data_IF_198715236558
#
_entry.id   IF_198715236558
#
_cell.length_a   1.000
_cell.length_b   1.000
_cell.length_c   1.000
_cell.angle_alpha   90.00
_cell.angle_beta   90.00
_cell.angle_gamma   90.00
#
_symmetry.space_group_name_H-M   'P 1'
#
loop_
_entity.id
_entity.type
_entity.pdbx_description
1 polymer ?
#
# COMPACT_ATOMS: atom_id res chain seq x y z
N UNK A 1 8.39 4.19 -5.05
CA UNK A 1 8.39 5.60 -5.42
C UNK A 1 8.46 5.46 -6.89
N UNK A 2 8.39 4.67 -7.81
CA UNK A 2 8.01 5.24 -9.23
C UNK A 2 6.31 5.14 -8.86
N UNK A 3 5.66 4.64 -8.10
CA UNK A 3 4.12 4.57 -8.10
C UNK A 3 3.52 5.85 -7.86
N UNK A 4 4.29 6.63 -6.58
CA UNK A 4 4.04 7.88 -6.37
C UNK A 4 4.41 8.63 -7.44
N UNK A 5 5.79 8.95 -8.15
CA UNK A 5 6.27 9.68 -9.24
C UNK A 5 4.76 9.64 -10.66
N UNK A 6 4.31 8.43 -10.59
CA UNK A 6 3.35 8.23 -11.76
C UNK A 6 1.94 8.98 -10.81
N UNK A 7 1.67 8.67 -10.06
CA UNK A 7 0.62 9.02 -9.90
C UNK A 7 0.52 10.61 -9.44
N UNK A 8 0.95 11.13 -8.84
CA UNK A 8 1.49 12.58 -8.92
C UNK A 8 1.70 13.17 -10.13
N UNK A 9 2.51 13.13 -11.20
CA UNK A 9 2.96 13.47 -12.37
C UNK A 9 0.90 13.30 -13.38
N UNK A 10 0.70 12.05 -12.89
CA UNK A 10 -0.77 11.70 -14.13
C UNK A 10 -1.66 13.12 -13.26
N UNK A 11 -2.03 13.09 -12.36
CA UNK A 11 -3.17 14.07 -11.13
C UNK A 11 -2.41 15.33 -11.93
N UNK A 12 -1.45 15.78 -11.83
CA UNK A 12 -0.12 17.09 -12.04
C UNK A 12 -0.82 17.80 -13.91
N UNK A 13 -0.84 16.85 -14.69
CA UNK A 13 -1.12 16.98 -15.90
C UNK A 13 -2.35 16.66 -16.38
N UNK A 14 -3.51 16.23 -15.47
CA UNK A 14 -5.05 16.28 -15.89
C UNK A 14 -5.37 17.41 -14.92
N UNK A 15 -4.93 17.91 -13.95
CA UNK A 15 -5.59 19.40 -13.41
C UNK A 15 -4.80 20.60 -14.23
N UNK A 16 -3.37 20.62 -14.41
CA UNK A 16 -2.95 21.30 -15.78
C UNK A 16 -3.36 21.55 -16.57
N UNK A 17 -4.12 20.65 -17.75
CA UNK A 17 -4.55 20.63 -19.00
C UNK A 17 -6.09 21.39 -18.98
N UNK A 18 -6.91 21.05 -17.53
CA UNK A 18 -7.99 21.55 -16.91
C UNK A 18 -7.88 22.87 -16.67
N UNK A 19 -6.79 23.45 -15.84
CA UNK A 19 -6.52 24.93 -15.42
C UNK A 19 -6.53 25.99 -16.68
N UNK A 20 -5.24 25.07 -17.85
CA UNK A 20 -4.98 25.68 -18.63
C UNK A 20 -6.25 25.85 -19.66
N UNK A 21 -6.96 25.11 -20.04
CA UNK A 21 -8.12 25.50 -20.84
C UNK A 21 -9.29 26.42 -20.08
N UNK A 22 -9.85 26.14 -18.74
CA UNK A 22 -10.40 27.15 -18.28
C UNK A 22 -9.85 28.67 -17.68
N UNK A 23 -8.52 28.58 -17.86
CA UNK A 23 -7.57 29.94 -17.99
C UNK A 23 -7.19 30.86 -19.13
N UNK A 24 -7.58 29.99 -20.39
CA UNK A 24 -7.04 30.10 -21.50
C UNK A 24 -8.80 30.78 -22.07
N UNK A 25 -10.20 30.16 -21.39
CA UNK A 25 -10.86 31.00 -21.95
C UNK A 25 -11.44 32.01 -20.88
N UNK A 26 -10.96 32.29 -19.99
CA UNK A 26 -11.32 33.68 -18.94
C UNK A 26 -10.16 34.56 -19.20
N UNK A 27 -9.25 34.51 -19.20
CA UNK A 27 -8.14 35.51 -18.94
C UNK A 27 -7.05 35.74 -20.35
N UNK A 28 -7.43 34.90 -21.60
CA UNK A 28 -7.06 34.62 -22.50
C UNK A 28 -5.07 34.39 -22.41
N UNK A 29 -4.81 33.99 -21.36
CA UNK A 29 -3.44 33.23 -21.06
C UNK A 29 -3.67 31.56 -20.35
N UNK A 30 -3.16 30.88 -20.73
CA UNK A 30 -3.28 29.43 -20.27
C UNK A 30 -2.03 29.35 -19.31
N UNK A 31 -0.79 29.48 -19.62
CA UNK A 31 0.54 29.27 -18.95
C UNK A 31 0.27 29.17 -17.06
N UNK A 32 0.21 30.70 -16.59
CA UNK A 32 -0.21 30.71 -15.16
C UNK A 32 -1.40 29.73 -14.65
N UNK A 33 -2.18 30.07 -15.49
CA UNK A 33 -3.65 28.49 -15.08
C UNK A 33 -3.07 27.30 -14.77
N UNK A 34 -2.79 27.24 -15.91
CA UNK A 34 -1.64 25.58 -16.18
C UNK A 34 -0.77 25.18 -15.11
N UNK A 35 0.33 25.98 -14.66
CA UNK A 35 1.12 25.83 -13.56
C UNK A 35 0.62 25.76 -12.48
N UNK A 36 -0.37 26.97 -11.79
CA UNK A 36 -1.18 27.17 -10.81
C UNK A 36 -2.06 25.52 -10.32
N UNK A 37 -2.84 25.01 -11.33
CA UNK A 37 -3.86 24.16 -11.40
C UNK A 37 -2.59 22.68 -11.45
N UNK A 38 -1.07 22.63 -12.09
CA UNK A 38 -0.71 21.24 -12.19
C UNK A 38 -0.21 21.17 -10.73
N UNK A 39 0.61 22.07 -9.92
CA UNK A 39 0.96 22.34 -9.09
C UNK A 39 0.59 21.69 -7.76
N UNK A 40 -0.96 21.97 -7.97
CA UNK A 40 -2.05 21.73 -7.11
C UNK A 40 -2.62 20.24 -7.50
N UNK A 41 -2.38 20.05 -8.81
CA UNK A 41 -2.87 18.85 -8.99
C UNK A 41 -1.95 17.52 -8.47
N UNK A 42 -0.43 18.20 -8.14
CA UNK A 42 0.56 17.21 -8.18
C UNK A 42 0.38 16.95 -6.54
N UNK A 43 0.36 18.05 -5.44
CA UNK A 43 0.06 17.90 -4.21
C UNK A 43 -1.15 17.39 -3.99
N UNK A 44 -2.58 17.01 -4.23
CA UNK A 44 -3.78 16.57 -4.21
C UNK A 44 -3.48 14.78 -5.02
N UNK A 45 -2.46 14.34 -5.39
CA UNK A 45 -2.49 13.46 -6.17
C UNK A 45 -1.19 12.44 -5.06
N UNK A 46 -0.15 13.23 -4.31
CA UNK A 46 0.90 12.87 -3.46
C UNK A 46 0.11 12.54 -2.35
N UNK A 47 -0.66 13.76 -2.06
CA UNK A 47 -1.52 13.61 -0.97
C UNK A 47 -2.67 12.33 -0.48
N UNK A 48 -3.29 12.22 -1.98
CA UNK A 48 -4.20 10.59 -1.72
C UNK A 48 -3.03 9.70 -1.75
N UNK A 49 -2.30 10.07 -2.68
CA UNK A 49 -0.93 8.17 -2.41
C UNK A 49 -0.93 8.09 -0.98
N UNK A 50 -0.42 9.45 -0.35
CA UNK A 50 0.40 9.04 0.89
C UNK A 50 -1.17 8.23 1.85
N UNK A 51 -2.20 8.84 1.82
CA UNK A 51 -3.11 8.48 2.84
C UNK A 51 -3.12 6.95 2.47
N UNK A 52 -3.46 6.52 1.25
CA UNK A 52 -3.48 4.99 0.68
C UNK A 52 -2.33 4.52 1.24
N UNK A 53 -1.43 4.62 0.85
CA UNK A 53 -0.40 3.71 1.50
C UNK A 53 -0.21 4.10 3.07
N UNK A 54 -0.35 4.74 3.76
CA UNK A 54 -0.35 4.76 5.04
C UNK A 54 -1.68 3.65 6.19
N UNK A 55 -2.72 3.75 4.81
CA UNK A 55 -3.53 2.95 5.29
C UNK A 55 -3.08 1.66 4.98
N UNK A 56 -2.64 0.75 4.04
CA UNK A 56 -2.29 0.02 3.57
C UNK A 56 -1.02 -0.82 4.64
N UNK A 57 -0.28 0.49 5.21
CA UNK A 57 0.91 -0.12 6.08
C UNK A 57 0.17 -0.22 7.48
N UNK A 58 -0.88 0.50 8.03
CA UNK A 58 -1.27 0.17 9.13
C UNK A 58 -2.48 -1.51 9.05
N UNK A 59 -2.87 -1.37 7.83
CA UNK A 59 -3.58 -2.95 8.04
C UNK A 59 -2.23 -4.17 8.02
N UNK A 60 -0.93 -3.31 7.38
CA UNK A 60 0.12 -4.57 7.86
C UNK A 60 0.30 -4.65 9.27
N UNK A 61 0.13 -3.79 10.20
CA UNK A 61 0.47 -3.66 11.50
C UNK A 61 0.05 -4.63 12.00
N UNK A 62 -1.43 -4.28 11.37
CA UNK A 62 -2.59 -5.00 12.22
C UNK A 62 -2.13 -6.43 12.06
N UNK A 63 -1.61 -7.00 10.61
CA UNK A 63 -1.39 -8.97 10.46
C UNK A 63 -0.29 -9.40 11.03
N UNK A 64 0.44 -8.18 10.96
CA UNK A 64 1.92 -8.72 10.69
C UNK A 64 2.83 -7.68 11.49
N UNK A 65 2.19 -7.82 13.54
CA UNK A 65 2.84 -6.82 13.76
C UNK A 65 4.23 -6.84 14.57
N UNK A 66 4.70 -8.00 14.73
CA UNK A 66 6.01 -8.59 14.72
C UNK A 66 7.06 -8.33 14.08
N UNK A 67 6.78 -8.51 12.61
CA UNK A 67 7.71 -8.04 11.48
C UNK A 67 7.56 -6.74 11.47
N UNK A 68 6.56 -5.51 11.74
CA UNK A 68 6.93 -4.58 11.30
C UNK A 68 7.62 -3.75 12.73
N UNK A 69 7.18 -3.95 13.75
CA UNK A 69 8.01 -4.15 15.21
C UNK A 69 9.68 -4.27 14.72
N UNK A 70 10.53 -5.28 14.11
CA UNK A 70 11.56 -5.01 13.70
C UNK A 70 12.24 -4.21 13.48
N UNK A 71 11.26 -3.50 12.15
CA UNK A 71 12.10 -2.84 11.06
C UNK A 71 12.07 -1.29 11.72
N UNK A 72 10.68 -1.02 12.73
CA UNK A 72 10.67 -0.06 13.26
C UNK A 72 11.73 0.21 14.31
N UNK A 73 12.16 -0.63 15.03
CA UNK A 73 13.18 -1.08 15.94
C UNK A 73 14.48 -0.63 15.22
N UNK A 74 15.03 -1.30 14.09
CA UNK A 74 16.03 -1.10 13.21
C UNK A 74 16.45 0.55 12.58
N UNK A 75 15.37 1.12 11.91
CA UNK A 75 14.86 2.04 11.36
C UNK A 75 15.12 3.24 12.21
N UNK A 76 14.28 3.17 13.48
CA UNK A 76 14.35 4.23 14.44
C UNK A 76 15.03 3.87 15.98
N UNK A 77 16.06 3.52 16.16
CA UNK A 77 16.83 2.88 17.34
C UNK A 77 16.74 4.10 18.49
N UNK A 78 16.52 5.06 18.33
CA UNK A 78 16.53 6.27 19.49
C UNK A 78 14.81 6.39 20.06
N UNK A 79 14.38 5.81 19.39
CA UNK A 79 13.17 5.85 19.90
C UNK A 79 12.26 4.66 21.05
N UNK A 80 12.85 5.51 21.93
CA UNK A 80 12.21 4.64 23.17
C UNK A 80 11.24 3.70 23.51
N UNK A 81 9.92 3.95 23.23
CA UNK A 81 8.64 3.43 23.15
C UNK A 81 8.73 2.32 22.13
N UNK A 82 9.34 2.06 21.11
CA UNK A 82 9.65 1.09 20.47
C UNK A 82 10.34 -0.13 21.14
N UNK A 83 11.02 0.37 22.12
CA UNK A 83 11.83 -1.12 22.91
C UNK A 83 11.56 -1.36 24.19
N UNK A 84 10.77 -0.41 24.75
CA UNK A 84 9.95 -0.66 26.40
C UNK A 84 8.53 -1.08 25.85
N UNK A 85 7.68 -1.31 25.03
CA UNK A 85 6.84 -1.49 24.76
C UNK A 85 6.53 -2.64 24.16
N UNK A 86 5.81 -3.71 24.52
CA UNK A 86 5.21 -5.20 23.87
C UNK A 86 4.47 -5.27 22.92
N UNK A 87 4.31 -6.20 21.87
CA UNK A 87 3.16 -6.12 20.71
C UNK A 87 2.09 -5.68 20.79
N UNK A 88 1.46 -5.62 22.25
CA UNK A 88 0.21 -5.27 22.04
C UNK A 88 0.24 -3.30 21.98
N UNK A 89 1.56 -2.57 21.89
CA UNK A 89 1.28 -1.12 21.91
C UNK A 89 2.02 -1.09 19.97
N UNK A 90 2.08 -2.37 19.58
CA UNK A 90 2.13 -1.84 17.73
C UNK A 90 0.03 -2.38 17.19
N UNK A 91 -0.26 -1.13 17.01
CA UNK A 91 -1.63 -1.84 17.00
C UNK A 91 -1.96 -0.53 15.81
N UNK A 92 -2.80 -0.59 14.76
CA UNK A 92 -3.59 0.69 13.99
C UNK A 92 -3.98 2.53 14.78
N UNK A 93 -4.84 2.17 15.95
CA UNK A 93 -5.01 3.01 16.62
C UNK A 93 -3.81 3.74 17.30
N UNK A 94 -3.18 3.51 17.44
CA UNK A 94 -1.62 4.04 18.46
C UNK A 94 -1.13 5.01 17.19
N UNK A 95 -0.94 4.20 16.47
CA UNK A 95 -0.69 4.81 14.67
C UNK A 95 -1.20 6.31 14.15
N UNK A 96 -2.76 5.98 14.38
CA UNK A 96 -3.77 6.96 13.49
C UNK A 96 -3.84 8.28 14.38
N UNK A 97 -3.81 8.43 15.59
CA UNK A 97 -3.59 9.61 16.08
C UNK A 97 -2.61 10.15 16.26
N UNK A 98 -1.26 10.03 15.95
CA UNK A 98 0.11 10.88 15.71
C UNK A 98 0.09 10.52 14.38
N UNK A 99 0.49 12.14 13.48
CA UNK A 99 1.31 11.61 12.72
C UNK A 99 3.11 12.02 12.21
N UNK A 100 3.55 12.05 13.49
CA UNK A 100 4.76 11.33 13.77
C UNK A 100 4.71 10.12 13.81
N UNK A 101 4.56 9.18 14.44
CA UNK A 101 4.41 7.87 14.25
C UNK A 101 4.03 7.12 13.23
N UNK A 102 2.77 8.15 12.57
CA UNK A 102 2.44 7.83 10.99
C UNK A 102 3.41 7.58 10.15
N UNK A 103 4.26 8.73 10.09
CA UNK A 103 4.91 9.28 9.07
C UNK A 103 6.70 7.82 9.33
N UNK A 104 6.73 7.63 10.75
CA UNK A 104 7.80 6.75 11.08
C UNK A 104 7.50 5.58 10.51
N UNK A 105 6.00 5.03 10.69
CA UNK A 105 5.68 3.94 10.27
C UNK A 105 5.45 3.51 8.84
N UNK A 106 4.93 4.91 8.08
CA UNK A 106 5.12 4.86 6.57
C UNK A 106 6.62 4.65 6.14
N UNK A 107 7.64 4.81 6.47
CA UNK A 107 9.01 4.83 6.28
C UNK A 107 9.52 3.69 7.02
N UNK A 108 8.94 3.16 7.92
CA UNK A 108 9.29 1.36 8.51
C UNK A 108 8.79 0.34 7.66
N UNK A 109 7.01 0.75 6.90
CA UNK A 109 6.49 -0.13 6.14
C UNK A 109 7.52 -0.25 4.76
N UNK A 110 7.99 1.00 3.89
CA UNK A 110 8.44 0.87 2.72
C UNK A 110 10.04 -0.10 2.83
N UNK A 111 11.01 -0.11 4.00
CA UNK A 111 11.91 -1.36 3.85
C UNK A 111 11.47 -2.34 4.37
N UNK A 112 10.18 -2.45 4.93
CA UNK A 112 9.87 -3.64 4.88
C UNK A 112 8.65 -4.65 3.83
N UNK A 113 8.90 -3.70 2.84
CA UNK A 113 8.29 -4.21 1.49
C UNK A 113 8.83 -5.90 1.12
N UNK A 114 10.09 -6.29 1.25
CA UNK A 114 10.66 -6.86 0.51
C UNK A 114 10.24 -8.37 1.28
N UNK A 115 10.50 -8.12 2.47
CA UNK A 115 9.99 -9.17 3.79
C UNK A 115 8.57 -9.51 3.41
N UNK A 116 7.74 -8.28 3.45
CA UNK A 116 5.97 -8.48 2.96
C UNK A 116 5.56 -9.42 1.52
N UNK A 117 6.78 -8.85 0.63
CA UNK A 117 6.31 -9.64 -0.80
C UNK A 117 6.49 -11.18 -0.58
N UNK A 118 7.85 -11.74 0.09
CA UNK A 118 7.99 -12.95 0.45
C UNK A 118 7.02 -13.79 1.53
N UNK A 119 6.55 -13.20 2.44
CA UNK A 119 5.64 -13.62 3.18
C UNK A 119 4.21 -14.09 1.99
N UNK A 120 3.80 -12.88 1.24
CA UNK A 120 2.68 -13.42 0.26
C UNK A 120 3.01 -14.03 -0.75
N UNK A 121 4.30 -14.22 -1.10
CA UNK A 121 4.84 -15.12 -2.17
C UNK A 121 4.78 -16.70 -1.78
N UNK A 122 5.05 -16.79 -0.42
CA UNK A 122 4.50 -17.94 0.05
C UNK A 122 3.33 -18.58 0.44
N UNK A 123 2.86 -17.60 0.93
CA UNK A 123 1.32 -17.77 1.08
C UNK A 123 0.08 -17.97 -0.08
N UNK A 124 0.93 -17.13 -1.26
CA UNK A 124 0.09 -17.61 -3.14
C UNK A 124 0.16 -18.77 -2.79
N UNK A 125 2.11 -19.36 -2.87
CA UNK A 125 1.84 -20.58 -3.20
C UNK A 125 1.36 -22.10 -2.67
N UNK A 126 1.28 -21.88 -1.06
CA UNK A 126 0.52 -22.67 -0.45
C UNK A 126 -1.15 -23.07 -0.73
N UNK A 127 -1.84 -21.49 -1.31
CA UNK A 127 -2.77 -21.46 -1.33
C UNK A 127 -2.97 -22.56 -2.68
N UNK A 128 -2.36 -21.94 -3.62
CA UNK A 128 -2.31 -23.10 -5.04
C UNK A 128 -2.37 -24.43 -4.69
N UNK A 129 -1.22 -25.05 -3.71
CA UNK A 129 -1.09 -26.23 -3.65
C UNK A 129 -2.03 -26.87 -3.01
N UNK A 130 -3.20 -26.42 -2.32
CA UNK A 130 -3.77 -26.33 -1.43
C UNK A 130 -5.27 -26.96 -2.38
N UNK A 131 -5.51 -26.05 -3.11
CA UNK A 131 -6.52 -25.67 -4.15
C UNK A 131 -6.31 -26.94 -5.20
N UNK A 132 -4.93 -27.20 -6.23
CA UNK A 132 -4.61 -28.55 -6.93
C UNK A 132 -4.99 -29.60 -6.15
N UNK A 133 -4.39 -30.11 -4.70
CA UNK A 133 -4.63 -30.88 -3.85
C UNK A 133 -5.98 -31.12 -3.93
N UNK A 134 -7.08 -30.48 -4.11
CA UNK A 134 -8.91 -30.46 -3.96
C UNK A 134 -9.03 -30.60 -5.15
N UNK A 135 -8.63 -30.27 -6.17
CA UNK A 135 -9.14 -31.17 -7.46
C UNK A 135 -8.57 -32.05 -7.69
N UNK A 136 -7.59 -32.37 -7.51
CA UNK A 136 -7.12 -33.75 -7.63
C UNK A 136 -7.75 -34.95 -7.38
N UNK A 137 -7.92 -34.41 -6.00
CA UNK A 137 -9.35 -35.72 -5.18
C UNK A 137 -10.37 -35.01 -5.64
N UNK A 138 -11.29 -34.25 -6.11
CA UNK A 138 -12.59 -34.28 -7.16
C UNK A 138 -12.58 -34.98 -8.16
N UNK A 139 -11.19 -35.07 -8.67
CA UNK A 139 -10.73 -35.41 -10.08
C UNK A 139 -10.67 -36.93 -9.57
N UNK A 140 -10.76 -37.56 -8.78
CA UNK A 140 -10.42 -38.55 -8.05
C UNK A 140 -11.46 -39.59 -7.55
N UNK A 141 -12.15 -38.61 -7.28
CA UNK A 141 -13.71 -39.44 -6.95
C UNK A 141 -14.72 -39.33 -7.75
N UNK A 142 -14.26 -38.44 -9.17
CA UNK A 142 -14.99 -38.34 -10.19
C UNK A 142 -15.16 -39.67 -11.32
N UNK A 143 -13.47 -40.06 -11.00
CA UNK A 143 -13.46 -41.44 -11.97
C UNK A 143 -13.46 -42.64 -11.29
N UNK A 144 -13.41 -42.71 -10.46
CA UNK A 144 -13.94 -43.70 -9.31
C UNK A 144 -15.48 -44.33 -9.50
N UNK A 145 -16.18 -43.28 -9.40
CA UNK A 145 -17.80 -42.73 -9.79
C UNK A 145 -17.68 -43.62 -11.29
N UNK A 146 -17.30 -43.33 -12.33
CA UNK A 146 -18.19 -43.94 -13.41
C UNK A 146 -17.42 -45.32 -13.50
N UNK A 147 -16.60 -45.96 -13.28
CA UNK A 147 -15.87 -47.06 -13.04
C UNK A 147 -16.93 -48.38 -11.87
N UNK A 148 -17.71 -47.70 -11.58
CA UNK A 148 -19.00 -48.53 -11.36
C UNK A 148 -20.60 -48.57 -12.04
N UNK A 149 -20.62 -48.00 -12.70
CA UNK A 149 -21.64 -47.38 -13.90
C UNK A 149 -21.05 -48.43 -14.80
N UNK A 150 -20.35 -49.30 -14.97
CA UNK A 150 -20.50 -50.12 -16.41
C UNK A 150 -20.21 -51.63 -15.63
#
# INVERSE_FOLDING_TARGET
>A
MLRTMVSGTTAAAVFGILGATFGSLIFGTGSFPFIAASSLGFVFGSLRWYHASTTEALLCLDNYPTLMRLHLMENYPRYRPFRLNGLNYFRSEQFENSWVLKSMFSAAWLTAQPALEEIHTARQAAIVVEYTGEIAEIKHIGSKQDDKDE
#
